data_IF_018837898771
#
_entry.id   IF_018837898771
#
_cell.length_a   1.000
_cell.length_b   1.000
_cell.length_c   1.000
_cell.angle_alpha   90.00
_cell.angle_beta   90.00
_cell.angle_gamma   90.00
#
_symmetry.space_group_name_H-M   'P 1'
#
loop_
_entity.id
_entity.type
_entity.pdbx_description
1 polymer ?
#
# COMPACT_ATOMS: atom_id res chain seq x y z
N UNK A 1 -13.95 35.53 -54.56
CA UNK A 1 -14.76 35.91 -53.26
C UNK A 1 -15.36 34.52 -53.11
N UNK A 2 -15.83 33.48 -51.72
CA UNK A 2 -14.71 33.88 -50.68
C UNK A 2 -14.38 32.70 -49.73
N UNK A 3 -13.05 32.38 -49.45
CA UNK A 3 -12.45 31.75 -48.31
C UNK A 3 -12.99 30.54 -47.81
N UNK A 4 -12.44 29.42 -47.85
CA UNK A 4 -12.13 28.77 -46.55
C UNK A 4 -13.27 28.57 -45.10
N UNK A 5 -13.24 27.06 -44.81
CA UNK A 5 -12.07 26.32 -43.58
C UNK A 5 -12.02 25.07 -43.54
N UNK A 6 -11.04 24.46 -43.58
CA UNK A 6 -10.59 23.31 -42.97
C UNK A 6 -10.89 23.73 -41.21
N UNK A 7 -11.56 22.54 -41.30
CA UNK A 7 -11.69 22.47 -39.21
C UNK A 7 -10.68 20.68 -39.48
N UNK A 8 -9.67 20.94 -39.02
CA UNK A 8 -8.14 19.76 -38.31
C UNK A 8 -9.24 19.10 -37.16
N UNK A 9 -9.42 18.36 -37.18
CA UNK A 9 -9.71 17.43 -35.65
C UNK A 9 -7.92 17.02 -35.24
N UNK A 10 -8.01 17.51 -34.42
CA UNK A 10 -6.81 17.74 -33.51
C UNK A 10 -6.65 16.46 -32.89
N UNK A 11 -5.37 15.56 -33.12
CA UNK A 11 -5.42 14.35 -32.19
C UNK A 11 -5.98 14.59 -30.77
N UNK A 12 -6.83 13.97 -30.18
CA UNK A 12 -6.74 13.90 -28.65
C UNK A 12 -5.62 12.95 -27.83
N UNK A 13 -5.07 14.35 -27.72
CA UNK A 13 -3.11 13.35 -26.41
C UNK A 13 -4.36 12.90 -25.77
N UNK A 14 -4.40 11.43 -24.83
CA UNK A 14 -4.74 11.67 -23.57
C UNK A 14 -3.00 10.88 -23.25
N UNK A 15 -2.84 12.10 -22.27
CA UNK A 15 -1.77 11.56 -21.08
C UNK A 15 -2.20 11.16 -20.18
N UNK A 16 -1.98 9.70 -19.61
CA UNK A 16 -2.14 9.42 -18.97
C UNK A 16 -1.83 9.89 -17.41
N UNK A 17 -2.95 9.91 -16.48
CA UNK A 17 -2.62 10.60 -15.03
C UNK A 17 -1.68 10.03 -14.45
N UNK A 18 -0.65 11.22 -13.54
CA UNK A 18 0.60 10.53 -13.06
C UNK A 18 -0.19 9.86 -11.78
N UNK A 19 0.94 8.75 -11.75
CA UNK A 19 1.04 7.57 -10.66
C UNK A 19 1.71 8.62 -9.43
N UNK A 20 1.08 8.13 -8.78
CA UNK A 20 1.90 8.68 -7.27
C UNK A 20 2.65 7.60 -6.14
N UNK A 21 3.12 8.02 -5.04
CA UNK A 21 3.61 6.89 -4.23
C UNK A 21 3.31 7.56 -2.91
N UNK A 22 2.52 7.07 -1.83
CA UNK A 22 2.26 6.70 -0.54
C UNK A 22 3.96 6.36 0.14
N UNK A 23 4.50 7.11 1.31
CA UNK A 23 5.66 6.47 2.04
C UNK A 23 4.98 6.84 3.40
N UNK A 24 5.45 5.88 4.23
CA UNK A 24 5.28 6.03 5.69
C UNK A 24 6.37 5.36 6.46
N UNK A 25 6.62 5.89 7.37
CA UNK A 25 8.08 5.46 8.21
C UNK A 25 8.05 5.32 9.76
N UNK A 26 8.03 3.91 10.26
CA UNK A 26 7.70 3.81 11.73
C UNK A 26 9.04 3.62 12.43
N UNK A 27 9.28 3.49 13.36
CA UNK A 27 10.29 3.47 14.25
C UNK A 27 9.82 2.06 14.94
N UNK A 28 10.78 0.74 14.97
CA UNK A 28 10.07 -0.24 15.93
C UNK A 28 11.26 -0.49 16.93
N UNK A 29 10.85 -0.82 18.07
CA UNK A 29 11.62 -0.48 19.46
C UNK A 29 12.06 -2.42 19.88
N UNK A 30 12.15 -2.83 18.17
CA UNK A 30 12.64 -4.08 18.59
C UNK A 30 14.00 -4.56 17.59
N UNK A 31 14.56 -5.66 17.65
CA UNK A 31 15.50 -6.07 16.70
C UNK A 31 14.72 -6.54 15.39
N UNK A 32 16.23 -6.37 14.20
CA UNK A 32 15.99 -6.48 13.24
C UNK A 32 14.80 -7.82 12.44
N UNK A 33 15.50 -9.41 13.14
CA UNK A 33 14.82 -10.47 13.46
C UNK A 33 13.35 -10.19 13.84
N UNK A 34 12.81 -9.90 15.09
CA UNK A 34 11.28 -9.82 15.23
C UNK A 34 10.70 -8.64 14.36
N UNK A 35 11.42 -7.72 13.98
CA UNK A 35 10.37 -6.75 13.06
C UNK A 35 10.69 -7.11 11.93
N UNK A 36 11.48 -8.41 11.21
CA UNK A 36 11.13 -9.19 10.16
C UNK A 36 9.76 -10.25 10.03
N UNK A 37 9.54 -10.48 11.42
CA UNK A 37 8.15 -10.93 11.30
C UNK A 37 7.15 -10.36 11.74
N UNK A 38 7.27 -9.16 11.48
CA UNK A 38 5.91 -8.34 11.47
C UNK A 38 5.57 -8.15 10.35
N UNK A 39 6.38 -8.54 9.76
CA UNK A 39 6.63 -8.09 7.54
C UNK A 39 5.99 -9.60 6.95
N UNK A 40 6.55 -10.88 7.62
CA UNK A 40 6.99 -11.71 6.99
C UNK A 40 5.77 -13.01 7.24
N UNK A 41 5.45 -12.75 9.00
CA UNK A 41 4.75 -13.93 9.46
C UNK A 41 3.44 -13.38 9.13
N UNK A 42 2.46 -14.28 8.34
CA UNK A 42 0.85 -13.82 8.34
C UNK A 42 0.62 -14.13 9.75
N UNK A 43 0.73 -15.13 10.52
CA UNK A 43 -0.10 -14.41 12.33
C UNK A 43 0.40 -13.05 12.60
N UNK A 44 1.28 -12.52 12.53
CA UNK A 44 1.78 -11.28 13.02
C UNK A 44 1.14 -10.01 11.96
N UNK A 45 1.59 -10.17 10.79
CA UNK A 45 0.71 -9.34 9.88
C UNK A 45 -0.66 -8.94 10.43
N UNK A 46 -1.58 -10.15 10.28
CA UNK A 46 -2.90 -10.08 11.02
C UNK A 46 -3.24 -9.24 12.46
N UNK A 47 -2.18 -8.91 12.93
CA UNK A 47 -2.63 -8.55 14.42
C UNK A 47 -2.06 -6.48 13.94
N UNK A 48 -1.89 -5.97 13.24
CA UNK A 48 -1.87 -5.33 12.76
C UNK A 48 -2.16 -4.67 11.76
N UNK A 49 -2.33 -5.27 10.53
CA UNK A 49 -3.33 -5.25 8.96
C UNK A 49 -4.64 -5.78 9.26
N UNK A 50 -4.45 -6.72 8.57
CA UNK A 50 -5.58 -7.60 7.93
C UNK A 50 -4.76 -9.35 7.96
N UNK A 51 -6.16 -10.11 8.07
CA UNK A 51 -5.80 -11.45 7.71
C UNK A 51 -5.33 -11.84 6.16
N UNK A 52 -4.33 -12.17 6.32
CA UNK A 52 -3.36 -12.79 4.91
C UNK A 52 -3.05 -13.97 4.46
N UNK A 53 -3.25 -14.63 3.41
CA UNK A 53 -3.09 -15.85 3.39
C UNK A 53 -1.89 -15.82 1.77
N UNK A 54 -1.09 -16.81 1.75
CA UNK A 54 0.10 -17.17 0.30
C UNK A 54 0.11 -18.32 -0.36
N UNK A 55 -0.69 -18.23 -1.11
CA UNK A 55 -0.63 -19.65 -1.80
C UNK A 55 -1.78 -20.49 -1.61
N UNK A 56 -1.86 -21.73 -1.65
CA UNK A 56 -3.19 -22.87 -1.07
C UNK A 56 -2.66 -22.89 0.27
N UNK A 57 -2.60 -22.17 1.18
CA UNK A 57 -2.72 -22.34 2.42
C UNK A 57 -1.21 -24.00 2.62
N UNK A 58 -0.58 -23.53 2.64
CA UNK A 58 0.81 -24.24 3.29
C UNK A 58 1.60 -23.43 4.12
N UNK A 59 1.29 -23.22 5.43
CA UNK A 59 2.04 -22.77 6.54
C UNK A 59 3.51 -22.73 6.87
N UNK A 60 3.75 -23.88 5.92
CA UNK A 60 5.37 -24.18 6.20
C UNK A 60 6.69 -23.61 4.79
N UNK A 61 5.78 -22.95 4.26
CA UNK A 61 6.47 -21.83 3.26
C UNK A 61 6.91 -20.76 3.88
N UNK A 62 8.93 -21.09 3.63
CA UNK A 62 9.55 -19.95 4.21
C UNK A 62 9.13 -18.68 3.14
N UNK A 63 9.54 -17.26 4.29
CA UNK A 63 9.03 -16.07 3.24
C UNK A 63 10.28 -15.80 1.59
N UNK A 64 11.22 -16.88 1.64
CA UNK A 64 12.07 -16.81 0.80
C UNK A 64 11.69 -17.40 -0.28
N UNK A 65 10.79 -18.46 -0.06
CA UNK A 65 10.68 -19.10 -1.14
C UNK A 65 8.55 -18.92 -1.75
N UNK A 66 8.35 -17.76 -1.35
CA UNK A 66 6.95 -17.41 -1.66
C UNK A 66 7.52 -16.66 -3.06
N UNK A 67 8.07 -15.81 -3.34
CA UNK A 67 8.25 -15.32 -4.42
C UNK A 67 7.93 -15.73 -5.57
N UNK A 68 6.82 -15.18 -6.44
CA UNK A 68 6.20 -15.85 -7.32
C UNK A 68 4.74 -16.32 -7.16
N UNK A 69 4.31 -16.45 -5.59
CA UNK A 69 3.26 -17.13 -4.56
C UNK A 69 2.32 -15.67 -4.96
N UNK A 70 1.26 -16.31 -5.18
CA UNK A 70 -0.08 -15.10 -5.28
C UNK A 70 -0.43 -14.53 -3.55
N UNK A 71 -0.28 -13.79 -3.18
CA UNK A 71 -1.00 -13.44 -1.56
C UNK A 71 -2.32 -12.79 -1.98
N UNK A 72 -3.20 -12.97 -0.70
CA UNK A 72 -4.46 -12.76 -0.62
C UNK A 72 -4.80 -11.84 0.57
N UNK A 73 -5.27 -10.81 0.87
CA UNK A 73 -5.85 -10.20 2.51
C UNK A 73 -7.62 -9.97 2.59
N UNK A 74 -7.95 -10.08 3.60
CA UNK A 74 -9.09 -10.70 3.78
C UNK A 74 -10.07 -9.60 4.65
N UNK A 75 -11.25 -8.69 4.23
CA UNK A 75 -12.03 -8.28 5.31
C UNK A 75 -12.15 -9.27 6.37
N UNK A 76 -12.62 -8.85 8.07
CA UNK A 76 -13.31 -9.21 9.23
C UNK A 76 -14.85 -10.89 8.93
N UNK A 77 -14.89 -10.22 8.07
CA UNK A 77 -16.25 -10.99 7.84
C UNK A 77 -15.78 -12.28 5.93
N UNK A 78 -14.05 -12.03 6.38
CA UNK A 78 -14.05 -13.59 5.00
C UNK A 78 -13.86 -13.24 3.69
N UNK A 79 -14.21 -12.03 3.34
CA UNK A 79 -14.36 -11.27 1.88
C UNK A 79 -12.90 -11.21 1.32
N UNK A 80 -12.49 -11.36 0.14
CA UNK A 80 -11.31 -11.25 -0.49
C UNK A 80 -10.87 -8.92 -0.78
N UNK A 81 -10.15 -8.89 0.21
CA UNK A 81 -10.01 -7.52 0.05
C UNK A 81 -9.05 -6.45 -1.28
N UNK A 82 -7.63 -7.43 -0.95
CA UNK A 82 -6.86 -7.34 -2.11
C UNK A 82 -6.20 -8.61 -2.09
N UNK A 83 -5.22 -8.53 -3.47
CA UNK A 83 -4.18 -9.77 -3.57
C UNK A 83 -3.58 -9.31 -4.65
N UNK A 84 -2.33 -10.26 -4.87
CA UNK A 84 -1.22 -9.51 -5.79
C UNK A 84 -0.09 -10.78 -5.83
N UNK A 85 0.76 -10.50 -6.17
CA UNK A 85 2.22 -11.18 -6.70
C UNK A 85 3.35 -10.98 -5.45
N UNK A 86 3.72 -11.91 -4.69
CA UNK A 86 5.28 -11.50 -3.84
C UNK A 86 6.11 -11.27 -5.23
N UNK A 87 7.07 -10.09 -5.56
CA UNK A 87 8.08 -10.13 -6.62
C UNK A 87 9.28 -9.99 -5.69
N UNK A 88 9.98 -9.46 -4.77
CA UNK A 88 10.78 -9.90 -3.98
C UNK A 88 10.68 -10.21 -2.83
N UNK A 89 11.25 -11.00 -2.05
CA UNK A 89 11.53 -11.23 -0.33
C UNK A 89 13.27 -11.74 -0.02
N UNK A 90 13.38 -10.53 0.45
CA UNK A 90 15.19 -10.67 0.63
C UNK A 90 14.82 -10.18 2.40
N UNK A 91 14.82 -11.62 3.34
CA UNK A 91 14.79 -11.54 4.77
C UNK A 91 16.19 -10.95 5.07
N UNK A 92 16.14 -10.08 6.00
CA UNK A 92 14.92 -10.19 7.18
C UNK A 92 14.70 -8.20 6.39
N UNK A 93 15.35 -7.83 5.03
CA UNK A 93 15.04 -6.55 4.69
C UNK A 93 14.17 -5.95 3.82
N UNK A 94 13.85 -6.51 3.29
CA UNK A 94 12.74 -6.21 2.33
C UNK A 94 12.04 -7.21 2.09
N UNK A 95 10.33 -6.95 1.39
CA UNK A 95 9.36 -7.85 0.91
C UNK A 95 8.55 -6.49 -0.22
N UNK A 96 8.42 -7.28 -1.10
CA UNK A 96 7.70 -6.21 -2.23
C UNK A 96 6.62 -6.91 -2.91
N UNK A 97 5.40 -6.83 -3.01
CA UNK A 97 4.40 -7.14 -3.36
C UNK A 97 3.74 -6.60 -4.49
N UNK A 98 3.12 -7.11 -5.52
CA UNK A 98 2.17 -6.54 -6.28
C UNK A 98 0.88 -6.31 -5.68
N UNK A 99 -0.20 -5.36 -6.04
CA UNK A 99 -1.21 -5.09 -5.26
C UNK A 99 -2.52 -4.61 -5.87
N UNK A 100 -3.52 -5.25 -6.18
CA UNK A 100 -4.68 -5.23 -6.71
C UNK A 100 -6.09 -5.47 -5.83
N UNK A 101 -6.20 -4.35 -5.55
CA UNK A 101 -7.96 -4.24 -4.84
C UNK A 101 -9.36 -5.26 -5.35
N UNK A 102 -9.95 -6.20 -4.90
CA UNK A 102 -11.24 -6.73 -5.02
C UNK A 102 -12.50 -6.06 -5.11
N UNK A 103 -12.80 -4.86 -5.01
CA UNK A 103 -13.74 -3.79 -5.04
C UNK A 103 -13.58 -3.26 -6.18
N UNK A 104 -12.51 -2.94 -6.84
CA UNK A 104 -12.37 -2.75 -8.06
C UNK A 104 -12.64 -3.02 -9.41
N UNK A 105 -14.42 -3.37 -9.89
CA UNK A 105 -14.70 -4.30 -10.91
C UNK A 105 -14.64 -2.96 -11.99
N UNK A 106 -13.49 -1.92 -12.04
CA UNK A 106 -13.37 -1.45 -13.27
C UNK A 106 -11.96 -1.63 -13.45
N UNK A 107 -11.17 -2.10 -14.62
CA UNK A 107 -10.24 -3.38 -15.03
C UNK A 107 -9.02 -2.20 -14.96
N UNK A 108 -9.19 -1.00 -14.27
CA UNK A 108 -8.10 0.21 -14.58
C UNK A 108 -7.08 0.64 -13.48
N UNK A 109 -7.89 -0.02 -12.67
CA UNK A 109 -6.62 0.01 -11.50
C UNK A 109 -5.64 -0.80 -11.61
N UNK A 110 -4.30 -0.41 -12.42
CA UNK A 110 -3.69 -1.02 -13.29
C UNK A 110 -2.38 -1.34 -11.56
N UNK A 111 -2.10 -2.51 -11.43
CA UNK A 111 -0.92 -2.94 -10.55
C UNK A 111 -0.17 -1.84 -9.77
N UNK A 112 -0.68 -1.85 -8.59
CA UNK A 112 0.15 -0.46 -7.44
C UNK A 112 0.95 -1.78 -6.85
N UNK A 113 2.38 -1.19 -6.36
CA UNK A 113 3.08 -1.92 -5.77
C UNK A 113 3.47 -1.61 -4.76
N UNK A 114 3.14 -2.85 -2.96
CA UNK A 114 3.67 -2.51 -2.25
C UNK A 114 4.83 -2.49 -1.45
N UNK A 115 5.84 -1.96 -1.51
CA UNK A 115 7.12 -2.30 -0.62
C UNK A 115 7.42 -2.01 1.01
N UNK A 116 7.79 -2.99 1.41
CA UNK A 116 8.30 -2.87 3.18
C UNK A 116 9.69 -3.51 3.11
N UNK A 117 10.46 -1.99 3.78
CA UNK A 117 11.66 -2.27 4.00
C UNK A 117 11.97 -1.96 5.39
N UNK A 118 12.92 -2.74 5.64
CA UNK A 118 13.86 -2.89 7.31
C UNK A 118 14.90 -2.01 7.30
N UNK A 119 15.66 -1.38 7.79
CA UNK A 119 16.80 -0.93 7.98
C UNK A 119 17.12 -0.81 9.47
N UNK A 120 18.27 -1.29 10.00
CA UNK A 120 19.06 -1.08 11.43
C UNK A 120 18.93 -0.14 11.62
N UNK A 121 18.75 0.33 12.99
CA UNK A 121 19.13 1.89 13.80
C UNK A 121 19.72 1.40 14.95
N UNK A 122 20.73 2.53 15.60
CA UNK A 122 21.24 2.67 16.72
C UNK A 122 20.32 2.27 17.90
N UNK A 123 18.77 2.33 17.93
CA UNK A 123 17.49 2.43 18.80
C UNK A 123 16.59 1.68 18.25
N UNK A 124 16.49 0.51 17.17
CA UNK A 124 15.41 0.09 17.12
C UNK A 124 15.73 -0.34 15.21
N UNK A 125 14.60 -0.54 14.78
CA UNK A 125 14.38 -0.94 13.23
C UNK A 125 13.42 0.48 12.64
N UNK A 126 13.99 0.80 11.55
CA UNK A 126 13.08 1.81 10.58
C UNK A 126 12.26 0.68 9.84
N UNK A 127 11.44 0.57 10.00
CA UNK A 127 10.09 0.12 8.93
C UNK A 127 10.35 1.06 8.02
N UNK A 128 9.59 0.93 6.94
CA UNK A 128 9.19 2.26 5.58
C UNK A 128 8.39 1.81 4.55
N UNK A 129 6.60 1.75 5.01
CA UNK A 129 6.05 1.32 3.70
C UNK A 129 5.84 2.20 2.68
N UNK A 130 6.23 1.89 1.50
CA UNK A 130 6.14 2.49 -0.13
C UNK A 130 4.76 1.85 -0.81
N UNK A 131 3.76 2.58 -0.83
CA UNK A 131 2.80 2.41 -1.92
C UNK A 131 2.93 2.75 -3.23
N UNK A 132 3.32 2.32 -4.27
CA UNK A 132 3.58 3.24 -5.81
C UNK A 132 2.08 2.98 -6.67
N UNK A 133 2.07 3.42 -7.37
CA UNK A 133 1.27 3.23 -8.64
C UNK A 133 0.27 4.02 -8.23
N UNK A 134 0.03 4.72 -7.03
CA UNK A 134 -1.13 5.15 -7.15
C UNK A 134 -1.62 6.19 -7.84
N UNK A 135 -3.30 6.10 -8.47
CA UNK A 135 -4.29 7.17 -8.30
C UNK A 135 -4.26 8.44 -7.44
N UNK A 136 -5.51 9.36 -7.80
CA UNK A 136 -5.53 10.28 -6.50
C UNK A 136 -6.45 9.89 -5.52
N UNK A 137 -7.91 9.25 -6.28
CA UNK A 137 -8.47 9.06 -4.99
C UNK A 137 -7.98 7.71 -3.83
N UNK A 138 -7.11 6.94 -4.56
CA UNK A 138 -6.45 5.54 -3.94
C UNK A 138 -5.38 6.53 -3.24
N UNK A 139 -5.08 7.23 -3.09
CA UNK A 139 -3.69 8.13 -1.94
C UNK A 139 -4.61 8.77 -1.08
N UNK A 140 -5.90 9.20 -0.96
CA UNK A 140 -7.00 9.08 0.10
C UNK A 140 -6.86 8.16 0.98
N UNK A 141 -7.47 7.10 0.07
CA UNK A 141 -8.12 5.68 0.78
C UNK A 141 -7.09 4.74 1.26
N UNK A 142 -5.64 4.86 0.26
CA UNK A 142 -4.93 4.25 0.70
C UNK A 142 -4.00 5.00 1.98
N UNK A 143 -4.17 6.10 2.08
CA UNK A 143 -2.90 6.94 3.21
C UNK A 143 -3.73 6.79 4.32
N UNK A 144 -4.82 7.04 4.12
CA UNK A 144 -6.02 7.28 5.45
C UNK A 144 -5.98 5.38 6.31
N UNK A 145 -5.85 4.51 5.36
CA UNK A 145 -6.03 2.90 5.48
C UNK A 145 -4.53 2.63 6.20
N UNK A 146 -3.67 2.70 5.64
CA UNK A 146 -1.99 2.38 5.99
C UNK A 146 -2.04 3.07 7.10
N UNK A 147 -2.46 4.79 6.99
CA UNK A 147 -1.47 5.22 8.56
C UNK A 147 -3.02 4.40 9.65
N UNK A 148 -3.72 4.24 9.31
CA UNK A 148 -4.79 3.55 10.73
C UNK A 148 -3.50 2.30 10.80
N UNK A 149 -3.91 1.84 10.09
CA UNK A 149 -3.18 0.16 10.51
C UNK A 149 -1.48 0.36 10.60
N UNK A 150 -0.64 1.15 10.51
CA UNK A 150 0.46 1.47 11.17
C UNK A 150 0.57 2.32 12.39
N UNK A 151 -0.75 2.83 12.49
CA UNK A 151 -1.16 3.41 13.97
C UNK A 151 -1.27 2.08 15.26
N UNK A 152 -1.96 0.64 14.63
CA UNK A 152 -2.35 -0.37 15.47
C UNK A 152 -0.47 -1.28 15.49
N UNK A 153 0.18 -0.86 14.59
CA UNK A 153 1.78 -1.96 15.13
C UNK A 153 2.72 -0.91 15.87
N UNK A 154 2.05 0.15 16.16
CA UNK A 154 2.95 0.98 17.47
C UNK A 154 4.67 1.50 17.19
N UNK A 155 5.41 1.02 18.18
CA UNK A 155 6.90 0.71 18.34
C UNK A 155 7.05 -0.91 18.21
N UNK A 156 6.30 -1.40 17.41
CA UNK A 156 6.24 -2.75 17.71
C UNK A 156 5.46 -3.82 18.73
N UNK A 157 4.70 -2.77 19.54
CA UNK A 157 3.52 -3.23 20.32
C UNK A 157 2.51 -3.28 19.97
N UNK A 158 1.75 -4.11 19.93
CA UNK A 158 0.37 -4.07 19.14
C UNK A 158 -0.84 -2.77 19.96
N UNK A 159 -1.29 -2.04 19.44
CA UNK A 159 -2.12 -1.14 19.80
C UNK A 159 -3.46 -1.90 19.68
N UNK A 160 -4.34 -1.45 20.18
CA UNK A 160 -6.08 -1.53 20.22
C UNK A 160 -6.34 -0.36 19.72
N UNK A 161 -7.09 -0.10 18.10
CA UNK A 161 -7.97 1.09 17.38
C UNK A 161 -8.79 0.79 16.99
N UNK A 162 -9.81 1.51 17.29
CA UNK A 162 -11.04 1.40 16.96
C UNK A 162 -11.02 1.81 15.28
N UNK A 163 -10.77 1.24 14.17
CA UNK A 163 -10.17 1.46 13.20
C UNK A 163 -11.24 2.32 12.25
N UNK A 164 -12.54 1.93 12.12
CA UNK A 164 -13.48 2.54 11.17
C UNK A 164 -13.31 4.48 11.72
N UNK A 165 -13.45 4.79 13.21
CA UNK A 165 -13.40 5.92 13.97
C UNK A 165 -11.65 6.91 13.36
N UNK A 166 -10.97 5.80 13.61
CA UNK A 166 -9.53 6.55 13.30
C UNK A 166 -9.10 6.52 11.74
N UNK A 167 -9.82 6.10 10.95
CA UNK A 167 -10.24 6.37 9.47
C UNK A 167 -11.09 7.48 9.34
N UNK A 168 -12.10 7.29 10.03
CA UNK A 168 -12.94 8.50 10.26
C UNK A 168 -12.01 9.75 9.90
N UNK A 169 -11.35 10.27 11.47
CA UNK A 169 -10.51 11.44 11.57
C UNK A 169 -9.55 11.62 10.60
N UNK A 170 -8.81 10.37 10.21
CA UNK A 170 -7.65 10.95 9.15
C UNK A 170 -7.79 10.93 7.30
N UNK A 171 -9.28 10.55 6.97
CA UNK A 171 -9.56 10.68 5.61
C UNK A 171 -9.48 12.27 5.16
N UNK A 172 -10.26 13.34 6.02
CA UNK A 172 -10.27 14.69 5.63
C UNK A 172 -8.79 15.18 5.91
N UNK A 173 -7.98 14.50 6.13
CA UNK A 173 -6.26 15.30 6.51
C UNK A 173 -5.75 14.84 4.92
N UNK A 174 -5.76 13.64 4.10
CA UNK A 174 -5.49 13.02 3.29
C UNK A 174 -5.97 13.43 2.36
N UNK A 175 -7.33 13.64 2.03
CA UNK A 175 -8.25 14.63 0.93
C UNK A 175 -7.83 15.87 1.32
N UNK A 176 -7.28 17.05 2.21
CA UNK A 176 -6.51 17.93 2.14
C UNK A 176 -5.26 18.02 1.72
N UNK A 177 -4.11 16.47 1.86
CA UNK A 177 -2.44 16.94 1.27
C UNK A 177 -2.48 16.62 0.39
N UNK A 178 -3.50 15.81 -0.83
CA UNK A 178 -3.57 15.67 -1.96
C UNK A 178 -3.91 17.09 -2.61
N UNK A 179 -4.94 17.41 -2.10
CA UNK A 179 -4.92 19.09 -2.88
C UNK A 179 -4.15 19.53 -2.82
N UNK A 180 -3.79 19.66 -1.53
CA UNK A 180 -2.59 21.03 -1.45
C UNK A 180 -0.35 20.44 -2.67
N UNK A 181 -0.99 18.97 -3.01
CA UNK A 181 0.37 19.04 -3.40
C UNK A 181 -0.08 19.54 -5.06
N UNK A 182 -1.64 19.15 -5.62
CA UNK A 182 -1.59 19.69 -6.67
C UNK A 182 -1.39 21.42 -6.99
N UNK A 183 -1.00 21.91 -5.79
CA UNK A 183 -1.63 23.64 -5.86
C UNK A 183 -0.02 23.85 -5.69
N UNK A 184 0.68 22.99 -5.29
CA UNK A 184 1.84 23.44 -5.61
C UNK A 184 3.13 23.39 -7.03
N UNK A 185 2.21 22.14 -7.98
CA UNK A 185 2.84 21.54 -8.85
C UNK A 185 2.59 22.52 -10.37
N UNK A 186 1.50 23.16 -9.98
CA UNK A 186 0.80 23.98 -11.04
C UNK A 186 1.48 25.46 -10.95
N UNK A 187 2.38 25.83 -10.37
CA UNK A 187 3.27 27.17 -9.44
C UNK A 187 4.61 27.66 -10.53
#
# INVERSE_FOLDING_TARGET
MTTNHIASSAPATLLGTPRQTLRFERRLATDLDDAWTLVSDPARVARWFAPVTVGDDDSRTRPQDAVGRTWTTHWDDGREYATGTIVRCEPPHLLEVTWTASDDADEASADSVLRVSLTEQADGVLLTLEHEGLGETDLVQYGAGWHTYLDRLGDGRFTVIDWSARYAELEPVYRRLTQAGQATDQG
#
